data_IF_812567798448
#
_entry.id   IF_812567798448
#
_cell.length_a   1.000
_cell.length_b   1.000
_cell.length_c   1.000
_cell.angle_alpha   90.00
_cell.angle_beta   90.00
_cell.angle_gamma   90.00
#
_symmetry.space_group_name_H-M   'P 1'
#
loop_
_entity.id
_entity.type
_entity.pdbx_description
1 polymer ?
#
# COMPACT_ATOMS: atom_id res chain seq x y z
N UNK A 1 11.80 0.98 -13.54
CA UNK A 1 11.49 0.22 -12.80
C UNK A 1 11.58 -0.99 -13.55
N UNK A 2 12.09 -1.91 -12.43
CA UNK A 2 11.89 -3.58 -13.45
C UNK A 2 10.85 -4.32 -13.16
N UNK A 3 10.16 -4.62 -14.38
CA UNK A 3 8.65 -5.57 -14.54
C UNK A 3 9.20 -6.59 -13.75
N UNK A 4 8.76 -7.11 -12.45
CA UNK A 4 8.62 -7.92 -11.68
C UNK A 4 7.83 -9.08 -12.24
N UNK A 5 8.25 -10.68 -12.78
CA UNK A 5 7.52 -11.48 -13.47
C UNK A 5 6.38 -11.80 -12.06
N UNK A 6 5.43 -12.32 -12.19
CA UNK A 6 3.98 -12.97 -11.42
C UNK A 6 4.78 -13.77 -10.50
N UNK A 7 5.47 -14.84 -11.08
CA UNK A 7 5.88 -15.92 -10.06
C UNK A 7 7.06 -15.11 -9.48
N UNK A 8 7.43 -14.46 -9.51
CA UNK A 8 8.54 -14.05 -8.84
C UNK A 8 8.11 -12.94 -7.34
N UNK A 9 6.77 -12.58 -7.45
CA UNK A 9 6.18 -11.49 -6.96
C UNK A 9 5.69 -11.71 -5.54
N UNK A 10 5.41 -12.92 -5.34
CA UNK A 10 5.81 -13.38 -3.53
C UNK A 10 7.22 -13.33 -3.42
N UNK A 11 8.22 -13.58 -3.90
CA UNK A 11 9.47 -13.68 -3.16
C UNK A 11 10.06 -12.24 -3.20
N UNK A 12 9.67 -11.52 -4.34
CA UNK A 12 10.12 -9.93 -4.11
C UNK A 12 9.65 -9.11 -3.02
N UNK A 13 8.03 -9.40 -2.80
CA UNK A 13 7.50 -8.94 -1.51
C UNK A 13 8.34 -9.45 -0.18
N UNK A 14 8.25 -10.51 -0.16
CA UNK A 14 9.41 -11.24 0.94
C UNK A 14 10.66 -10.97 1.05
N UNK A 15 11.35 -10.48 -0.09
CA UNK A 15 12.60 -10.00 0.52
C UNK A 15 12.95 -8.32 1.32
N UNK A 16 11.26 -7.82 0.68
CA UNK A 16 11.33 -6.53 0.67
C UNK A 16 10.78 -6.31 2.32
N UNK A 17 10.15 -7.80 2.98
CA UNK A 17 9.64 -7.83 4.27
C UNK A 17 10.99 -8.80 5.41
N UNK A 18 11.62 -9.07 4.59
CA UNK A 18 12.65 -9.38 5.30
C UNK A 18 13.27 -8.31 6.13
N UNK A 19 12.96 -7.25 6.01
CA UNK A 19 13.97 -6.13 6.62
C UNK A 19 12.84 -5.61 7.61
N UNK A 20 12.58 -5.27 8.53
CA UNK A 20 11.45 -4.35 9.25
C UNK A 20 11.77 -3.09 8.74
N UNK A 21 10.18 -2.62 8.57
CA UNK A 21 9.86 -1.31 8.39
C UNK A 21 8.64 -1.05 9.19
N UNK A 22 8.59 0.51 9.57
CA UNK A 22 7.99 1.16 10.54
C UNK A 22 7.14 1.42 9.57
N UNK A 23 5.69 1.82 10.15
CA UNK A 23 4.62 2.27 9.74
C UNK A 23 4.11 3.32 10.32
N UNK A 24 4.11 4.45 10.06
CA UNK A 24 3.71 5.79 10.34
C UNK A 24 2.55 6.34 9.85
N UNK A 25 1.60 7.19 10.79
CA UNK A 25 0.34 7.67 10.70
C UNK A 25 0.61 8.75 10.67
N UNK A 26 0.08 9.81 10.09
CA UNK A 26 0.22 11.73 9.96
C UNK A 26 -1.06 11.70 9.70
N UNK A 27 -1.43 13.19 9.49
CA UNK A 27 -2.57 14.10 9.60
C UNK A 27 -2.28 15.24 8.43
N UNK A 28 -2.58 15.15 6.83
CA UNK A 28 -1.96 16.59 6.18
C UNK A 28 -4.07 17.04 6.03
N UNK A 29 -3.05 18.47 5.63
CA UNK A 29 -4.40 18.93 4.74
C UNK A 29 -4.99 18.31 4.09
N UNK A 30 -5.76 18.74 3.19
CA UNK A 30 -6.58 18.00 1.50
C UNK A 30 -5.79 19.38 0.69
N UNK A 31 -5.36 20.47 0.90
CA UNK A 31 -4.76 21.18 0.23
C UNK A 31 -3.40 20.81 -0.35
N UNK A 32 -2.38 20.09 1.23
CA UNK A 32 -1.16 19.57 1.20
C UNK A 32 -1.16 18.26 0.34
N UNK A 33 -2.34 17.35 0.51
CA UNK A 33 -2.39 16.55 -0.39
C UNK A 33 -2.77 16.83 -1.72
N UNK A 34 -3.37 17.55 -2.01
CA UNK A 34 -3.36 17.74 -3.53
C UNK A 34 -2.55 18.26 -4.02
N UNK A 35 -1.29 18.79 -3.46
CA UNK A 35 0.06 18.80 -3.75
C UNK A 35 0.94 17.93 -3.94
N UNK A 36 0.66 16.96 -3.50
CA UNK A 36 1.32 15.45 -3.55
C UNK A 36 0.81 14.88 -4.85
N UNK A 37 0.93 14.97 -5.98
CA UNK A 37 0.42 14.29 -7.10
C UNK A 37 1.30 13.21 -7.29
N UNK A 38 0.68 12.28 -7.87
CA UNK A 38 1.79 11.19 -8.26
C UNK A 38 2.64 10.00 -6.88
N UNK A 39 2.85 10.96 -5.44
CA UNK A 39 3.34 10.01 -4.35
C UNK A 39 2.60 9.50 -3.78
N UNK A 40 1.00 9.93 -3.51
CA UNK A 40 -0.19 9.47 -3.13
C UNK A 40 -0.72 8.55 -4.01
N UNK A 41 -0.79 7.36 -4.29
CA UNK A 41 -1.81 6.55 -5.47
C UNK A 41 -3.28 6.99 -5.37
N UNK A 42 -3.39 6.94 -4.18
CA UNK A 42 -4.95 7.24 -3.77
C UNK A 42 -5.39 8.50 -4.70
N UNK A 43 -6.51 8.15 -5.46
CA UNK A 43 -6.94 9.66 -5.90
C UNK A 43 -7.69 10.37 -5.10
N UNK A 44 -6.88 11.93 -4.57
CA UNK A 44 -7.96 12.03 -3.29
C UNK A 44 -8.99 13.21 -3.83
N UNK A 45 -9.06 12.98 -5.23
CA UNK A 45 -10.45 13.69 -6.06
C UNK A 45 -11.60 12.85 -5.55
N UNK A 46 -11.33 11.62 -5.23
CA UNK A 46 -12.28 10.82 -4.80
C UNK A 46 -12.92 10.92 -3.52
N UNK A 47 -12.43 11.63 -2.66
CA UNK A 47 -12.55 11.74 -1.31
C UNK A 47 -13.72 12.85 -1.12
N UNK A 48 -14.35 13.15 0.07
CA UNK A 48 -15.95 14.03 0.06
C UNK A 48 -15.05 15.13 0.19
N UNK A 49 -15.39 16.36 -0.27
CA UNK A 49 -15.22 17.61 -0.39
C UNK A 49 -15.38 18.14 1.15
N UNK A 50 -16.01 17.59 2.13
CA UNK A 50 -16.09 18.00 3.50
C UNK A 50 -14.78 17.36 4.27
N UNK A 51 -13.71 16.88 3.76
CA UNK A 51 -12.69 16.01 4.34
C UNK A 51 -11.88 17.19 4.07
N UNK A 52 -11.01 18.37 5.37
CA UNK A 52 -10.38 18.76 5.24
C UNK A 52 -8.86 18.15 5.89
N UNK A 53 -8.98 17.25 6.66
CA UNK A 53 -7.78 16.85 6.89
C UNK A 53 -7.32 15.39 6.45
N UNK A 54 -6.70 14.58 5.42
CA UNK A 54 -6.36 13.75 4.96
C UNK A 54 -5.42 12.57 5.84
N UNK A 55 -5.80 11.45 6.48
CA UNK A 55 -4.77 10.61 7.62
C UNK A 55 -4.28 9.84 5.79
N UNK A 56 -2.46 10.46 6.11
CA UNK A 56 -1.89 9.11 5.44
C UNK A 56 -1.27 7.78 6.25
N UNK A 57 -0.99 6.83 5.85
CA UNK A 57 0.13 5.89 5.93
C UNK A 57 0.99 6.00 5.39
N UNK A 58 2.21 5.29 5.94
CA UNK A 58 3.74 5.53 5.26
C UNK A 58 4.69 4.05 5.77
N UNK A 59 4.95 3.40 4.74
CA UNK A 59 5.54 2.56 5.45
C UNK A 59 7.01 2.79 4.95
N UNK A 60 8.03 3.53 5.99
CA UNK A 60 9.14 3.67 5.65
C UNK A 60 9.23 4.74 4.27
N UNK A 61 10.49 4.22 3.48
CA UNK A 61 10.66 4.63 2.17
C UNK A 61 9.98 4.05 1.12
N UNK A 62 9.08 2.96 0.79
CA UNK A 62 8.64 2.60 0.64
C UNK A 62 6.93 2.77 -0.45
N UNK A 63 6.19 3.21 0.34
CA UNK A 63 5.07 3.48 0.27
C UNK A 63 3.86 4.21 1.00
N UNK A 64 3.44 5.32 0.14
CA UNK A 64 2.50 6.62 0.99
C UNK A 64 1.38 7.14 0.60
N UNK A 65 0.49 6.67 1.50
CA UNK A 65 -1.42 6.26 0.25
C UNK A 65 -2.06 7.32 1.54
N UNK A 66 -3.06 7.91 1.54
CA UNK A 66 -4.23 8.32 1.81
C UNK A 66 -4.91 6.65 2.02
N UNK A 67 -5.14 6.79 3.69
CA UNK A 67 -5.86 5.76 4.12
C UNK A 67 -6.86 5.69 5.58
N UNK A 68 -7.57 5.53 6.09
CA UNK A 68 -8.53 5.59 7.21
C UNK A 68 -8.50 4.30 7.64
N UNK A 69 -7.76 3.20 7.37
CA UNK A 69 -8.07 1.52 7.62
C UNK A 69 -6.86 1.78 9.31
N UNK A 70 -7.17 0.73 10.47
CA UNK A 70 -6.24 0.43 11.04
C UNK A 70 -5.24 -0.30 10.49
N UNK A 71 -3.16 -0.13 11.18
CA UNK A 71 -2.22 -0.49 10.55
C UNK A 71 -1.35 -1.29 11.79
N UNK A 72 -0.66 -1.92 11.31
CA UNK A 72 0.28 -2.55 12.59
C UNK A 72 1.48 -1.49 12.42
N UNK A 73 2.37 -0.90 13.25
CA UNK A 73 3.11 0.07 13.70
C UNK A 73 4.58 -0.37 13.09
N UNK A 74 4.90 -2.27 12.87
CA UNK A 74 5.77 -2.58 11.66
C UNK A 74 5.50 -3.59 11.05
N UNK A 75 6.08 -3.99 9.61
CA UNK A 75 5.57 -5.19 8.62
C UNK A 75 5.98 -6.57 9.75
N UNK A 76 6.83 -6.24 10.61
CA UNK A 76 7.75 -7.57 11.60
C UNK A 76 5.93 -8.18 12.20
N UNK A 77 5.47 -7.31 12.36
CA UNK A 77 4.22 -8.04 12.98
C UNK A 77 2.94 -8.70 11.92
N UNK A 78 3.05 -8.63 10.38
CA UNK A 78 2.74 -9.17 9.32
C UNK A 78 4.10 -10.47 9.04
N UNK A 79 3.56 -11.78 9.86
CA UNK A 79 4.40 -12.55 10.24
C UNK A 79 5.02 -13.26 8.63
N UNK A 80 3.83 -14.03 8.29
CA UNK A 80 4.23 -15.00 6.76
C UNK A 80 2.68 -14.36 6.04
N UNK A 81 2.80 -14.52 4.72
CA UNK A 81 1.46 -14.81 3.53
C UNK A 81 2.11 -15.26 2.44
N UNK A 82 1.19 -15.84 1.74
CA UNK A 82 1.05 -16.11 0.39
C UNK A 82 0.04 -16.02 -0.50
N UNK A 83 0.56 -15.55 -1.68
CA UNK A 83 -0.17 -15.66 -3.28
C UNK A 83 -0.78 -16.80 -3.23
N UNK A 84 -2.26 -16.94 -2.99
CA UNK A 84 -3.15 -18.08 -3.08
C UNK A 84 -3.81 -18.20 -4.98
N UNK A 85 -3.97 -16.79 -5.64
CA UNK A 85 -4.20 -16.77 -6.84
C UNK A 85 -4.15 -15.12 -7.30
N UNK A 86 -3.71 -15.33 -8.85
CA UNK A 86 -3.57 -14.65 -9.66
C UNK A 86 -4.49 -14.38 -10.36
N UNK A 87 -5.79 -13.71 -10.98
CA UNK A 87 -6.73 -13.34 -11.78
C UNK A 87 -6.49 -12.54 -12.88
N UNK A 88 -6.52 -12.83 -14.15
CA UNK A 88 -7.23 -11.54 -15.24
C UNK A 88 -8.88 -11.40 -14.70
N UNK A 89 -8.82 -9.69 -14.69
CA UNK A 89 -9.67 -9.19 -14.60
C UNK A 89 -9.94 -8.06 -15.84
N UNK A 90 -10.15 -8.75 -16.95
CA UNK A 90 -9.65 -7.63 -18.11
C UNK A 90 -8.34 -7.64 -18.77
N UNK A 91 -8.37 -6.86 -19.45
CA UNK A 91 -7.09 -6.28 -20.31
C UNK A 91 -6.38 -5.62 -19.47
N UNK A 92 -6.24 -4.91 -18.62
CA UNK A 92 -5.49 -4.17 -17.48
C UNK A 92 -5.38 -4.10 -16.01
N UNK A 93 -6.76 -5.43 -15.66
CA UNK A 93 -6.64 -5.87 -14.49
C UNK A 93 -6.40 -7.08 -14.09
N UNK A 94 -5.27 -7.00 -12.94
CA UNK A 94 -5.21 -8.35 -12.38
C UNK A 94 -5.71 -8.21 -10.70
N UNK A 95 -6.11 -9.39 -10.58
CA UNK A 95 -6.55 -9.38 -9.24
C UNK A 95 -5.65 -10.82 -8.54
N UNK A 96 -5.05 -10.30 -7.09
CA UNK A 96 -4.44 -10.61 -6.28
C UNK A 96 -4.93 -11.40 -5.09
N UNK A 97 -5.11 -12.87 -4.91
CA UNK A 97 -5.75 -13.11 -3.13
C UNK A 97 -4.73 -13.49 -2.54
N UNK A 98 -4.87 -12.74 -1.58
CA UNK A 98 -3.67 -13.07 -0.59
C UNK A 98 -4.04 -13.60 0.80
N UNK A 99 -2.94 -14.54 1.38
CA UNK A 99 -3.79 -15.15 2.65
C UNK A 99 -2.49 -15.13 3.68
N UNK A 100 -2.89 -14.59 4.60
CA UNK A 100 -2.17 -14.46 5.83
C UNK A 100 -1.88 -15.51 6.51
N UNK A 101 0.01 -15.89 6.92
CA UNK A 101 -0.40 -17.13 7.58
C UNK A 101 -0.39 -16.72 9.20
N UNK A 102 -0.67 -17.51 10.09
CA UNK A 102 -0.89 -17.55 11.20
C UNK A 102 0.68 -18.40 11.89
#
# INVERSE_FOLDING_TARGET
MEEIPFDQLEQSIKKILAQPHNVYTKTISRAEAEQKEGVIKTVINLLPASLNEIRIVQINDIDEQACGGTHVGNTNEIKDFSIMKIQQKGPTKKRIKIQLLG
#
